data_IF_835431076573
#
_entry.id   IF_835431076573
#
_cell.length_a   1.000
_cell.length_b   1.000
_cell.length_c   1.000
_cell.angle_alpha   90.00
_cell.angle_beta   90.00
_cell.angle_gamma   90.00
#
_symmetry.space_group_name_H-M   'P 1'
#
loop_
_entity.id
_entity.type
_entity.pdbx_description
1 polymer ?
#
# COMPACT_ATOMS: atom_id res chain seq x y z
N UNK A 1 -15.20 17.13 -41.87
CA UNK A 1 -15.81 16.08 -40.60
C UNK A 1 -15.53 16.94 -39.09
N UNK A 2 -16.76 17.62 -38.93
CA UNK A 2 -16.34 18.08 -37.20
C UNK A 2 -16.91 17.10 -36.52
N UNK A 3 -16.23 16.39 -35.57
CA UNK A 3 -16.63 15.66 -34.32
C UNK A 3 -17.44 16.31 -33.60
N UNK A 4 -18.52 16.74 -33.44
CA UNK A 4 -19.00 16.81 -32.00
C UNK A 4 -19.02 16.22 -30.77
N UNK A 5 -18.36 16.96 -29.81
CA UNK A 5 -17.90 16.55 -28.31
C UNK A 5 -19.43 16.50 -27.31
N UNK A 6 -20.39 15.51 -27.24
CA UNK A 6 -21.41 15.96 -26.36
C UNK A 6 -20.45 15.63 -24.59
N UNK A 7 -20.68 16.71 -24.51
CA UNK A 7 -20.50 16.53 -22.64
C UNK A 7 -21.83 16.38 -22.05
N UNK A 8 -21.89 14.90 -21.21
CA UNK A 8 -22.90 14.94 -20.60
C UNK A 8 -22.94 15.27 -19.42
N UNK A 9 -23.38 16.75 -19.28
CA UNK A 9 -22.98 17.10 -18.04
C UNK A 9 -24.20 16.40 -16.89
N UNK A 10 -23.44 15.78 -16.12
CA UNK A 10 -24.53 14.68 -14.89
C UNK A 10 -24.72 15.92 -13.64
N UNK A 11 -25.72 16.00 -13.95
CA UNK A 11 -25.98 16.61 -12.51
C UNK A 11 -26.07 15.92 -11.36
N UNK A 12 -25.12 16.32 -10.14
CA UNK A 12 -25.36 15.69 -8.69
C UNK A 12 -26.51 15.67 -8.52
N UNK A 13 -27.29 14.37 -8.34
CA UNK A 13 -28.32 14.35 -7.28
C UNK A 13 -28.10 15.39 -5.48
N UNK A 14 -29.60 15.79 -5.56
CA UNK A 14 -29.51 16.52 -3.98
C UNK A 14 -29.20 15.39 -3.18
N UNK A 15 -27.65 16.00 -2.45
CA UNK A 15 -28.10 14.73 -1.15
C UNK A 15 -29.03 14.50 -0.76
N UNK A 16 -29.46 13.31 -0.10
CA UNK A 16 -30.21 12.96 1.20
C UNK A 16 -29.96 13.63 2.44
N UNK A 17 -30.25 14.63 2.63
CA UNK A 17 -30.55 15.04 4.06
C UNK A 17 -30.37 13.98 5.18
N UNK A 18 -29.56 13.34 5.42
CA UNK A 18 -29.76 12.19 6.60
C UNK A 18 -29.73 13.04 7.71
N UNK A 19 -31.13 13.17 8.65
CA UNK A 19 -31.29 13.49 10.25
C UNK A 19 -30.15 12.69 11.11
N UNK A 20 -28.89 13.23 11.54
CA UNK A 20 -28.28 12.95 12.45
C UNK A 20 -28.71 12.60 14.00
N UNK A 21 -29.60 11.95 13.87
CA UNK A 21 -30.56 12.10 15.41
C UNK A 21 -31.51 10.68 15.70
N UNK A 22 -30.89 9.07 15.16
CA UNK A 22 -30.84 8.13 15.09
C UNK A 22 -30.33 7.32 14.82
N UNK A 23 -29.21 6.90 15.51
CA UNK A 23 -28.22 5.88 15.46
C UNK A 23 -27.70 5.70 16.70
N UNK A 24 -28.60 5.89 17.99
CA UNK A 24 -28.13 5.20 19.53
C UNK A 24 -28.88 4.14 19.86
N UNK A 25 -28.75 3.05 19.35
CA UNK A 25 -29.60 2.22 20.01
C UNK A 25 -29.48 1.13 19.21
N UNK A 26 -28.05 0.17 19.20
CA UNK A 26 -26.99 -1.22 18.58
C UNK A 26 -25.69 -1.20 18.62
N UNK A 27 -25.79 -1.49 20.33
CA UNK A 27 -24.03 -1.36 20.24
C UNK A 27 -23.32 -2.30 19.84
N UNK A 28 -23.00 -1.79 18.39
CA UNK A 28 -21.77 -2.79 17.83
C UNK A 28 -20.84 -3.09 18.67
N UNK A 29 -20.51 -4.48 18.87
CA UNK A 29 -19.92 -5.15 19.59
C UNK A 29 -18.16 -4.64 19.51
N UNK A 30 -17.73 -4.01 20.18
CA UNK A 30 -16.38 -3.59 19.90
C UNK A 30 -15.04 -4.67 19.19
N UNK A 31 -15.56 -5.85 18.62
CA UNK A 31 -14.99 -6.64 18.25
C UNK A 31 -15.53 -7.39 17.06
N UNK A 32 -16.24 -6.80 16.19
CA UNK A 32 -16.91 -6.39 14.87
C UNK A 32 -16.26 -5.43 14.64
N UNK A 33 -15.72 -4.18 14.78
CA UNK A 33 -14.99 -3.30 13.87
C UNK A 33 -13.37 -4.01 13.97
N UNK A 34 -12.72 -4.54 14.75
CA UNK A 34 -11.66 -4.99 14.57
C UNK A 34 -11.67 -6.15 14.01
N UNK A 35 -12.49 -7.05 13.66
CA UNK A 35 -12.38 -7.92 12.66
C UNK A 35 -12.50 -7.35 11.13
N UNK A 36 -13.70 -6.07 10.71
CA UNK A 36 -13.91 -5.74 9.53
C UNK A 36 -12.82 -5.16 9.20
N UNK A 37 -11.73 -3.97 10.42
CA UNK A 37 -10.58 -3.34 9.77
C UNK A 37 -9.43 -4.58 9.81
N UNK A 38 -9.64 -6.09 10.08
CA UNK A 38 -8.54 -6.68 10.30
C UNK A 38 -7.30 -6.17 10.97
N UNK A 39 -7.81 -5.32 12.38
CA UNK A 39 -6.76 -4.94 13.25
C UNK A 39 -7.08 -5.40 14.70
N UNK A 40 -6.07 -6.75 15.33
CA UNK A 40 -6.43 -7.22 16.42
C UNK A 40 -5.33 -6.49 17.65
N UNK A 41 -5.79 -6.93 19.12
CA UNK A 41 -5.46 -6.34 19.54
C UNK A 41 -5.33 -4.57 20.20
N UNK A 42 -6.32 -4.24 20.10
CA UNK A 42 -6.67 -2.76 19.95
C UNK A 42 -8.08 -2.67 20.31
N UNK A 43 -8.03 -1.39 20.61
CA UNK A 43 -9.67 -0.78 20.88
C UNK A 43 -9.87 0.23 20.00
N UNK A 44 -11.24 -0.18 18.64
CA UNK A 44 -11.43 0.98 18.17
C UNK A 44 -12.78 1.61 18.24
N UNK A 45 -12.67 2.59 17.83
CA UNK A 45 -13.77 3.50 18.06
C UNK A 45 -14.37 4.00 16.53
N UNK A 46 -15.67 4.38 16.74
CA UNK A 46 -15.54 5.16 15.21
C UNK A 46 -15.62 6.55 15.76
N UNK A 47 -14.93 7.89 15.14
CA UNK A 47 -14.39 8.92 14.93
C UNK A 47 -14.95 10.02 14.49
N UNK A 48 -15.29 9.96 13.19
CA UNK A 48 -16.03 10.62 12.75
C UNK A 48 -16.67 9.94 11.38
N UNK A 49 -17.82 10.25 10.73
CA UNK A 49 -18.44 9.87 9.74
C UNK A 49 -18.76 10.83 8.51
N UNK A 50 -18.28 11.61 7.86
CA UNK A 50 -18.57 13.02 6.36
C UNK A 50 -18.78 11.41 4.80
N UNK A 51 -19.40 12.20 3.90
CA UNK A 51 -19.51 11.45 2.66
C UNK A 51 -19.11 11.21 2.60
N UNK A 52 -17.93 11.61 2.15
CA UNK A 52 -16.32 10.93 1.69
C UNK A 52 -15.07 10.66 2.31
N UNK A 53 -15.24 10.89 3.83
CA UNK A 53 -14.28 9.92 4.56
C UNK A 53 -14.79 9.80 5.75
N UNK A 54 -14.14 8.93 6.46
CA UNK A 54 -14.52 8.32 7.57
C UNK A 54 -13.10 7.74 8.53
N UNK A 55 -13.27 7.91 10.32
CA UNK A 55 -12.10 8.25 10.81
C UNK A 55 -12.54 7.16 11.72
N UNK A 56 -11.68 6.33 12.24
CA UNK A 56 -11.96 5.36 13.47
C UNK A 56 -10.61 6.42 14.72
N UNK A 57 -10.94 6.07 15.95
CA UNK A 57 -9.91 6.36 16.96
C UNK A 57 -9.66 5.13 17.18
N UNK A 58 -8.28 4.49 17.37
CA UNK A 58 -7.56 3.42 17.82
C UNK A 58 -6.64 3.33 18.82
N UNK A 59 -7.13 3.03 20.31
CA UNK A 59 -6.24 2.56 21.36
C UNK A 59 -5.94 1.10 21.34
N UNK A 60 -4.93 0.98 22.71
CA UNK A 60 -4.34 0.04 22.84
C UNK A 60 -4.19 0.12 24.73
N UNK A 61 -4.51 -1.28 25.22
CA UNK A 61 -4.32 -0.90 26.42
C UNK A 61 -2.95 -0.90 26.83
N UNK A 62 -2.71 -0.26 27.94
CA UNK A 62 -1.23 0.18 28.96
C UNK A 62 -0.67 -1.79 28.97
N UNK A 63 0.59 -1.82 28.46
CA UNK A 63 1.10 -2.58 28.48
C UNK A 63 2.67 -2.75 28.41
N UNK A 64 4.00 -3.34 29.68
CA UNK A 64 5.37 -2.74 29.57
C UNK A 64 5.80 -3.15 28.40
N UNK A 65 6.63 -2.21 27.43
CA UNK A 65 7.59 -2.57 26.35
C UNK A 65 9.12 -2.27 26.96
N UNK A 66 10.30 -3.05 26.25
CA UNK A 66 11.32 -3.31 26.31
C UNK A 66 11.62 -2.27 25.72
N UNK A 67 12.81 -1.36 26.39
CA UNK A 67 13.81 -0.41 26.25
C UNK A 67 14.78 -0.59 24.64
N UNK A 68 14.52 0.13 23.48
CA UNK A 68 15.27 -0.27 22.50
C UNK A 68 16.56 -0.52 22.86
N UNK A 69 17.21 0.65 23.93
CA UNK A 69 18.56 0.94 24.36
C UNK A 69 19.43 0.00 25.34
N UNK A 70 18.64 -0.51 26.41
CA UNK A 70 19.23 -1.28 27.76
C UNK A 70 18.36 -2.75 27.18
N UNK A 71 17.40 -3.21 26.82
CA UNK A 71 16.20 -4.04 27.08
C UNK A 71 15.73 -3.66 28.53
N UNK A 72 15.50 -2.96 28.99
CA UNK A 72 14.56 -3.48 30.45
C UNK A 72 13.25 -2.94 30.13
N UNK A 73 12.41 -3.43 30.47
CA UNK A 73 10.68 -3.38 30.33
C UNK A 73 10.93 -2.15 31.02
N UNK A 74 9.62 -1.44 30.65
CA UNK A 74 8.98 0.01 31.21
C UNK A 74 7.49 -0.17 31.08
N UNK A 75 6.80 0.35 31.60
CA UNK A 75 5.67 0.54 31.59
C UNK A 75 5.04 1.95 32.30
N UNK A 76 6.29 2.74 32.09
CA UNK A 76 5.98 4.63 32.39
C UNK A 76 6.01 4.88 31.01
N UNK A 77 5.09 5.48 30.98
CA UNK A 77 4.40 6.37 29.64
C UNK A 77 4.96 7.74 30.03
N UNK A 78 5.52 8.60 29.31
CA UNK A 78 5.51 9.79 29.29
C UNK A 78 4.14 10.67 28.66
N UNK A 79 4.21 10.50 27.76
CA UNK A 79 2.97 11.44 26.53
C UNK A 79 2.30 10.26 26.17
N UNK A 80 1.57 10.86 25.03
CA UNK A 80 0.75 10.46 23.91
C UNK A 80 0.54 10.82 22.92
N UNK A 81 0.75 10.70 21.48
CA UNK A 81 0.36 11.29 20.27
C UNK A 81 -0.48 10.91 19.58
N UNK A 82 -1.42 11.37 18.96
CA UNK A 82 -2.18 10.84 17.70
C UNK A 82 -1.55 11.05 16.33
N UNK A 83 -1.12 9.64 15.88
CA UNK A 83 -0.53 9.39 14.46
C UNK A 83 -1.72 9.21 13.54
N UNK A 84 -1.77 10.22 12.62
CA UNK A 84 -2.81 9.85 11.18
C UNK A 84 -2.13 8.59 10.28
N UNK A 85 -3.30 7.58 10.06
CA UNK A 85 -2.22 6.94 9.06
C UNK A 85 -3.80 6.44 7.84
N UNK A 86 -3.48 6.37 7.12
CA UNK A 86 -4.30 5.82 5.89
C UNK A 86 -4.60 4.40 5.47
N UNK A 87 -5.82 3.93 5.51
CA UNK A 87 -6.01 2.91 4.98
C UNK A 87 -6.78 2.23 4.11
N UNK A 88 -7.13 1.25 3.51
CA UNK A 88 -7.97 1.12 2.14
C UNK A 88 -9.25 1.84 2.55
N UNK A 89 -9.77 2.47 1.57
CA UNK A 89 -11.11 2.64 1.27
C UNK A 89 -12.29 2.17 2.10
N UNK A 90 -13.08 2.67 2.82
CA UNK A 90 -14.08 1.99 3.07
C UNK A 90 -15.77 2.16 2.59
N UNK A 91 -16.42 1.58 1.90
CA UNK A 91 -17.56 2.06 1.38
C UNK A 91 -17.74 3.37 0.40
N UNK A 92 -16.51 3.19 -0.38
CA UNK A 92 -16.39 4.40 -1.52
C UNK A 92 -15.65 5.65 -0.77
N UNK A 93 -15.20 5.80 0.96
CA UNK A 93 -14.95 6.47 1.50
C UNK A 93 -13.30 6.70 1.79
N UNK A 94 -12.63 7.79 2.09
CA UNK A 94 -11.33 7.98 2.46
C UNK A 94 -11.43 7.11 4.18
N UNK A 95 -10.40 6.00 4.11
CA UNK A 95 -10.23 5.91 5.75
C UNK A 95 -8.76 6.61 6.03
N UNK A 96 -9.34 6.91 7.49
CA UNK A 96 -8.15 7.37 7.82
C UNK A 96 -8.14 6.75 10.06
N UNK A 97 -7.25 6.45 10.41
CA UNK A 97 -7.27 5.81 11.59
C UNK A 97 -5.80 7.13 12.41
N UNK A 98 -6.91 6.90 13.19
CA UNK A 98 -6.08 8.09 14.20
C UNK A 98 -5.90 7.24 15.84
N UNK A 99 -4.52 6.59 14.99
CA UNK A 99 -3.45 6.10 16.56
C UNK A 99 -2.96 6.84 17.45
N UNK A 100 -4.03 6.77 18.67
CA UNK A 100 -3.08 7.00 20.30
C UNK A 100 -2.12 6.19 20.57
N UNK A 101 -0.58 6.84 20.04
CA UNK A 101 0.40 6.06 20.51
C UNK A 101 1.28 6.54 21.62
N UNK A 102 1.42 5.70 22.44
CA UNK A 102 2.19 5.96 23.67
C UNK A 102 3.61 6.30 23.65
N UNK A 103 4.27 7.44 24.68
CA UNK A 103 5.96 7.55 24.09
C UNK A 103 6.35 6.97 25.86
N UNK A 104 7.26 6.35 25.54
CA UNK A 104 7.43 5.43 26.98
C UNK A 104 9.12 6.25 27.54
N UNK A 105 9.03 6.54 28.79
CA UNK A 105 10.18 6.51 29.81
C UNK A 105 10.91 5.32 30.11
N UNK A 106 12.12 5.20 29.88
CA UNK A 106 12.64 4.46 30.19
C UNK A 106 13.72 4.88 31.42
N UNK A 107 13.05 4.51 33.23
CA UNK A 107 14.22 4.98 33.94
C UNK A 107 15.65 4.51 34.36
N UNK A 108 15.93 3.39 33.52
CA UNK A 108 17.58 2.76 33.63
C UNK A 108 18.18 4.24 32.55
N UNK A 109 17.80 3.98 31.57
CA UNK A 109 19.09 4.87 30.64
C UNK A 109 18.35 6.30 30.16
N UNK A 110 17.25 6.54 30.57
CA UNK A 110 16.93 7.62 30.34
C UNK A 110 16.33 7.99 28.76
N UNK A 111 16.02 6.69 28.19
CA UNK A 111 15.96 6.78 26.65
C UNK A 111 14.04 6.96 26.51
N UNK A 112 13.91 8.05 25.58
CA UNK A 112 12.57 8.23 24.88
C UNK A 112 11.87 7.21 23.93
N UNK A 113 11.27 6.29 23.39
CA UNK A 113 10.72 5.57 22.82
C UNK A 113 9.23 5.29 22.85
N UNK A 114 8.93 4.98 20.99
CA UNK A 114 7.46 5.00 20.85
C UNK A 114 7.32 3.72 20.90
N UNK A 115 5.90 3.05 20.97
CA UNK A 115 5.22 1.62 21.17
C UNK A 115 5.35 1.42 19.56
N UNK A 116 5.88 0.04 19.01
CA UNK A 116 5.39 -0.53 17.76
C UNK A 116 4.63 -0.80 17.60
N UNK A 117 3.62 -0.97 16.38
CA UNK A 117 2.09 -1.79 15.93
C UNK A 117 2.30 -2.57 14.68
N UNK A 118 1.70 -4.01 14.73
CA UNK A 118 1.98 -4.69 13.87
C UNK A 118 1.21 -4.42 12.22
N UNK A 119 0.16 -3.39 12.15
CA UNK A 119 -0.59 -2.74 11.75
C UNK A 119 0.20 -1.90 10.46
N UNK A 120 1.06 -0.80 11.19
CA UNK A 120 1.85 -0.29 10.72
C UNK A 120 2.81 0.13 10.73
N UNK A 121 3.90 0.31 9.96
CA UNK A 121 5.59 -0.26 10.18
C UNK A 121 5.92 1.42 10.37
N UNK A 122 6.85 0.80 10.66
CA UNK A 122 7.82 2.53 11.50
C UNK A 122 7.85 3.61 10.84
N UNK A 123 7.56 4.85 10.61
CA UNK A 123 7.77 5.98 10.14
C UNK A 123 6.83 5.99 8.81
N UNK A 124 6.15 5.41 8.90
CA UNK A 124 4.77 5.29 7.67
C UNK A 124 3.29 5.82 8.29
N UNK A 125 2.68 6.51 7.48
CA UNK A 125 1.18 6.56 7.38
C UNK A 125 0.32 5.81 6.81
N UNK A 126 0.53 5.12 6.41
CA UNK A 126 -0.30 4.44 5.80
C UNK A 126 -0.04 2.77 6.69
N UNK A 127 -0.82 1.86 6.76
CA UNK A 127 -1.13 0.61 7.08
C UNK A 127 -0.58 -0.57 6.14
N UNK A 128 -0.17 -1.65 6.41
CA UNK A 128 0.55 -2.55 5.53
C UNK A 128 -0.77 -3.10 4.75
N UNK A 129 -1.63 -3.37 5.10
CA UNK A 129 -2.91 -4.18 4.26
C UNK A 129 -3.41 -3.02 3.32
N UNK A 130 -3.16 -1.22 3.50
CA UNK A 130 -3.32 -0.41 2.19
C UNK A 130 -2.15 -0.78 1.28
N UNK A 131 -1.27 -1.07 1.86
CA UNK A 131 0.08 -0.83 1.14
C UNK A 131 0.31 -2.06 0.01
N UNK A 132 0.04 -3.77 0.77
CA UNK A 132 -0.63 -4.59 -0.31
C UNK A 132 -1.62 -4.43 -1.34
N UNK A 133 -3.00 -3.68 -0.77
CA UNK A 133 -4.00 -3.11 -1.69
C UNK A 133 -3.73 -2.56 -2.86
N UNK A 134 -2.58 -1.77 -2.62
CA UNK A 134 -2.07 -1.05 -4.00
C UNK A 134 -0.87 -2.09 -4.79
N UNK A 135 -0.45 -2.72 -4.13
CA UNK A 135 0.31 -3.82 -4.42
C UNK A 135 -0.59 -4.65 -5.86
N UNK A 136 -1.65 -4.64 -5.07
CA UNK A 136 -2.57 -6.03 -5.79
C UNK A 136 -3.28 -5.18 -6.37
N UNK A 137 -3.53 -3.49 -6.82
CA UNK A 137 -4.43 -3.07 -7.65
C UNK A 137 -3.92 -3.55 -9.58
N UNK A 138 -2.32 -3.30 -9.47
CA UNK A 138 -1.61 -3.53 -10.42
C UNK A 138 -2.06 -4.60 -11.18
N UNK A 139 -2.34 -6.20 -10.80
CA UNK A 139 -3.03 -7.22 -10.92
C UNK A 139 -4.13 -6.87 -11.86
N UNK A 140 -4.45 -6.16 -11.70
CA UNK A 140 -6.07 -5.92 -12.46
C UNK A 140 -5.32 -4.96 -13.82
N UNK A 141 -4.40 -4.70 -14.22
CA UNK A 141 -3.87 -4.31 -15.18
C UNK A 141 -4.35 -2.70 -15.19
N UNK A 142 -4.29 -1.79 -13.97
CA UNK A 142 -4.43 -0.49 -13.65
C UNK A 142 -3.03 0.43 -13.56
N UNK A 143 -3.75 1.62 -14.46
CA UNK A 143 -2.10 2.25 -14.28
C UNK A 143 -2.00 2.99 -13.03
N UNK A 144 -0.99 3.71 -12.84
CA UNK A 144 -0.54 4.06 -11.38
C UNK A 144 -1.63 5.53 -11.39
N UNK A 145 -2.03 6.41 -11.91
CA UNK A 145 -3.32 7.10 -11.62
C UNK A 145 -4.69 6.31 -10.98
N UNK A 146 -4.79 5.58 -11.69
CA UNK A 146 -6.20 4.84 -11.18
C UNK A 146 -5.86 4.35 -9.73
N UNK A 147 -4.74 3.89 -9.56
CA UNK A 147 -4.50 3.20 -8.13
C UNK A 147 -3.99 3.92 -7.15
N UNK A 148 -3.99 4.89 -7.73
CA UNK A 148 -3.94 5.91 -6.68
C UNK A 148 -5.57 6.89 -6.56
N UNK A 149 -6.19 6.70 -7.14
CA UNK A 149 -7.57 7.31 -6.96
C UNK A 149 -8.52 6.12 -6.01
N UNK A 150 -8.52 4.94 -6.40
CA UNK A 150 -9.04 3.68 -6.01
C UNK A 150 -8.41 3.24 -4.51
N UNK A 151 -6.69 3.81 -4.16
CA UNK A 151 -6.36 3.48 -2.83
C UNK A 151 -6.25 5.09 -2.04
N UNK A 152 -6.93 5.99 -2.95
CA UNK A 152 -7.34 7.15 -1.96
C UNK A 152 -5.77 7.92 -1.54
N UNK A 153 -4.62 7.43 -2.30
CA UNK A 153 -3.34 8.16 -1.86
C UNK A 153 -2.49 8.73 -3.07
N UNK A 154 -1.55 9.57 -2.77
CA UNK A 154 -0.78 10.43 -3.97
C UNK A 154 -0.61 9.19 -4.75
N UNK A 155 0.04 9.49 -6.26
CA UNK A 155 1.14 8.71 -7.45
C UNK A 155 2.25 8.50 -6.69
N UNK A 156 2.89 9.46 -5.81
CA UNK A 156 4.05 9.24 -5.64
C UNK A 156 4.14 7.91 -4.20
N UNK A 157 2.89 8.18 -3.21
CA UNK A 157 3.00 6.90 -2.67
C UNK A 157 2.99 5.43 -3.31
N UNK A 158 1.81 5.48 -4.52
CA UNK A 158 1.97 4.14 -5.19
C UNK A 158 3.21 3.90 -6.30
N UNK A 159 3.97 4.82 -6.24
CA UNK A 159 5.41 4.61 -6.76
C UNK A 159 6.69 3.84 -5.77
N UNK A 160 5.87 4.64 -4.47
CA UNK A 160 6.85 3.95 -3.52
C UNK A 160 6.78 2.28 -3.28
N UNK A 161 5.34 1.94 -3.36
CA UNK A 161 5.29 0.67 -3.42
C UNK A 161 5.49 0.20 -4.29
N UNK A 162 5.50 0.36 -5.58
CA UNK A 162 6.08 -0.54 -6.80
C UNK A 162 7.20 -0.34 -6.39
N UNK A 163 8.64 0.21 -6.22
CA UNK A 163 10.00 0.33 -5.77
C UNK A 163 9.93 -0.46 -4.52
N UNK A 164 9.08 -0.93 -3.89
CA UNK A 164 9.48 -2.28 -2.94
C UNK A 164 8.58 -3.40 -3.24
N UNK A 165 8.13 -3.66 -4.28
CA UNK A 165 8.28 -4.89 -4.84
C UNK A 165 9.45 -5.40 -5.92
N UNK A 166 9.77 -6.48 -5.25
CA UNK A 166 11.10 -6.80 -5.79
C UNK A 166 10.33 -8.15 -7.22
N UNK A 167 10.43 -7.88 -7.91
CA UNK A 167 10.27 -8.40 -9.34
C UNK A 167 11.57 -9.47 -9.26
N UNK A 168 11.71 -10.71 -8.12
CA UNK A 168 12.37 -11.83 -8.57
C UNK A 168 12.06 -12.50 -10.04
N UNK A 169 13.34 -11.67 -11.20
CA UNK A 169 13.42 -12.05 -12.25
C UNK A 169 13.94 -13.90 -12.43
N UNK A 170 14.20 -13.82 -11.51
CA UNK A 170 14.52 -15.48 -11.00
C UNK A 170 14.15 -16.69 -11.60
N UNK A 171 13.37 -16.03 -12.36
CA UNK A 171 12.72 -17.66 -12.90
C UNK A 171 12.39 -17.92 -14.77
N UNK A 172 13.80 -17.82 -14.88
CA UNK A 172 13.44 -18.06 -16.47
C UNK A 172 12.44 -19.49 -16.27
N UNK A 173 11.80 -19.49 -17.57
CA UNK A 173 11.09 -21.03 -17.50
C UNK A 173 11.70 -21.79 -19.01
N UNK A 174 11.15 -22.94 -19.58
CA UNK A 174 11.39 -23.69 -20.34
C UNK A 174 11.52 -22.76 -21.51
N UNK A 175 10.75 -21.57 -21.72
CA UNK A 175 10.51 -20.87 -23.20
C UNK A 175 10.51 -19.39 -22.42
N UNK A 176 11.20 -19.05 -23.87
CA UNK A 176 11.53 -16.82 -23.91
C UNK A 176 11.18 -16.63 -24.95
N UNK A 177 10.85 -15.47 -25.22
CA UNK A 177 9.39 -14.87 -25.84
C UNK A 177 10.13 -13.53 -25.38
N UNK A 178 10.86 -12.78 -26.80
CA UNK A 178 11.31 -11.54 -26.73
C UNK A 178 11.04 -10.74 -27.80
N UNK A 179 10.58 -9.40 -27.51
CA UNK A 179 9.74 -8.37 -28.26
C UNK A 179 10.40 -6.85 -28.40
N UNK A 180 9.98 -6.17 -29.10
CA UNK A 180 10.19 -4.91 -28.62
C UNK A 180 9.32 -3.89 -28.76
N UNK A 181 9.08 -2.81 -27.87
CA UNK A 181 7.88 -1.81 -28.14
C UNK A 181 8.37 -0.47 -27.82
N UNK A 182 7.70 0.87 -27.92
CA UNK A 182 7.94 1.74 -28.17
C UNK A 182 7.90 2.60 -26.58
N UNK A 183 9.26 2.73 -25.77
CA UNK A 183 9.04 2.82 -24.49
C UNK A 183 9.33 4.91 -24.27
N UNK A 184 9.09 5.82 -23.44
CA UNK A 184 10.01 6.80 -22.75
C UNK A 184 10.89 6.55 -21.77
N UNK A 185 11.77 5.74 -21.82
CA UNK A 185 12.95 5.39 -20.62
C UNK A 185 14.32 6.31 -21.14
N UNK A 186 14.74 7.39 -20.18
CA UNK A 186 15.86 8.15 -21.04
C UNK A 186 15.53 8.20 -22.45
N UNK A 187 17.15 8.41 -23.32
CA UNK A 187 17.62 8.46 -24.31
C UNK A 187 16.97 7.31 -25.60
N UNK A 188 16.45 6.38 -24.85
CA UNK A 188 16.45 5.09 -25.76
C UNK A 188 14.57 4.88 -25.80
N UNK A 189 14.33 5.14 -27.73
CA UNK A 189 13.00 5.13 -28.04
C UNK A 189 12.12 3.90 -27.62
N UNK A 190 13.13 2.47 -28.39
CA UNK A 190 12.59 1.63 -27.96
C UNK A 190 13.26 0.55 -27.09
N UNK A 191 12.55 -0.82 -25.84
CA UNK A 191 12.76 -1.09 -25.03
C UNK A 191 12.64 -2.48 -25.58
N UNK A 192 13.11 -3.59 -24.79
CA UNK A 192 12.87 -4.94 -24.89
C UNK A 192 12.38 -5.72 -23.71
N UNK A 193 11.59 -5.92 -24.26
CA UNK A 193 10.29 -7.13 -22.99
C UNK A 193 10.77 -8.18 -23.36
N UNK A 194 11.19 -8.90 -21.69
CA UNK A 194 11.41 -10.24 -21.97
C UNK A 194 10.46 -11.15 -21.44
N UNK A 195 9.56 -12.13 -21.95
CA UNK A 195 8.17 -12.79 -21.12
C UNK A 195 8.86 -14.58 -21.72
N UNK A 196 7.98 -14.78 -20.25
CA UNK A 196 8.00 -16.47 -20.13
C UNK A 196 6.25 -17.02 -21.03
N UNK A 197 6.48 -17.15 -22.35
CA UNK A 197 5.02 -17.51 -22.86
C UNK A 197 4.31 -18.73 -22.03
N UNK A 198 4.62 -19.27 -21.51
CA UNK A 198 4.32 -20.27 -20.97
C UNK A 198 3.47 -20.26 -20.15
N UNK A 199 3.85 -19.39 -19.24
CA UNK A 199 2.85 -18.94 -17.98
C UNK A 199 2.55 -17.69 -18.09
N UNK A 200 2.34 -17.13 -19.19
CA UNK A 200 2.06 -15.51 -19.26
C UNK A 200 2.62 -14.32 -18.67
N UNK A 201 3.67 -14.91 -18.72
CA UNK A 201 4.73 -13.50 -17.23
C UNK A 201 5.71 -12.51 -17.76
N UNK A 202 5.49 -11.11 -17.83
CA UNK A 202 6.92 -10.74 -18.05
C UNK A 202 7.83 -10.84 -17.11
N UNK A 203 8.77 -11.22 -17.53
CA UNK A 203 10.42 -11.57 -16.92
C UNK A 203 11.15 -10.77 -16.17
N UNK A 204 11.24 -9.65 -17.86
CA UNK A 204 11.99 -8.15 -17.36
C UNK A 204 11.61 -7.41 -18.76
N UNK A 205 11.60 -5.80 -18.41
CA UNK A 205 11.79 -4.91 -19.14
C UNK A 205 13.33 -4.23 -19.34
N UNK A 206 14.00 -4.62 -20.41
CA UNK A 206 15.28 -3.63 -20.64
C UNK A 206 15.57 -2.31 -21.42
N UNK A 207 15.94 -1.78 -21.12
CA UNK A 207 16.02 -0.53 -21.52
C UNK A 207 16.33 -0.17 -22.72
N UNK A 208 17.18 -0.39 -23.49
CA UNK A 208 17.54 -0.74 -25.11
C UNK A 208 17.13 -2.06 -25.72
N UNK A 209 16.66 -2.30 -27.07
CA UNK A 209 16.52 -3.07 -27.73
C UNK A 209 18.29 -3.65 -28.47
N UNK A 210 19.00 -3.03 -27.82
CA UNK A 210 20.06 -3.10 -28.54
C UNK A 210 21.14 -4.49 -28.35
N UNK A 211 21.41 -5.42 -29.64
CA UNK A 211 22.22 -6.72 -28.82
C UNK A 211 23.12 -6.96 -28.03
N UNK A 212 23.77 -5.84 -27.71
CA UNK A 212 24.69 -5.51 -26.41
C UNK A 212 24.14 -5.72 -25.15
N UNK A 213 22.34 -4.77 -24.43
CA UNK A 213 22.24 -5.40 -23.85
C UNK A 213 21.22 -6.12 -23.43
N UNK A 214 20.96 -6.77 -24.39
CA UNK A 214 20.32 -8.61 -24.70
C UNK A 214 21.66 -9.27 -24.03
N UNK A 215 22.58 -9.30 -24.60
CA UNK A 215 23.81 -10.58 -24.23
C UNK A 215 23.99 -10.04 -22.67
N UNK A 216 24.35 -8.86 -22.19
CA UNK A 216 24.60 -8.86 -21.25
C UNK A 216 23.18 -8.78 -20.28
N UNK A 217 22.12 -8.87 -20.43
CA UNK A 217 20.48 -9.58 -19.44
C UNK A 217 20.96 -11.29 -19.69
N UNK A 218 21.24 -11.69 -20.40
CA UNK A 218 21.52 -13.20 -20.61
C UNK A 218 22.66 -13.69 -19.89
N UNK A 219 23.72 -13.03 -19.94
CA UNK A 219 24.67 -13.33 -19.23
C UNK A 219 24.45 -13.04 -17.92
N UNK A 220 23.91 -11.76 -17.03
CA UNK A 220 24.05 -11.74 -15.98
C UNK A 220 23.04 -13.27 -15.40
N UNK A 221 22.60 -13.79 -15.96
CA UNK A 221 21.46 -15.11 -15.24
C UNK A 221 22.33 -16.30 -15.39
N UNK A 222 22.18 -17.13 -14.14
CA UNK A 222 22.57 -17.68 -13.59
C UNK A 222 22.79 -19.41 -15.06
N UNK A 223 23.92 -19.96 -15.16
CA UNK A 223 24.45 -20.69 -16.31
C UNK A 223 22.97 -21.72 -16.37
N UNK A 224 22.89 -22.53 -15.27
CA UNK A 224 22.03 -23.86 -15.14
C UNK A 224 20.59 -23.16 -15.77
N UNK A 225 20.24 -21.99 -15.23
CA UNK A 225 18.68 -21.87 -15.63
C UNK A 225 18.20 -21.67 -16.98
N UNK A 226 19.81 -20.61 -17.70
CA UNK A 226 20.01 -20.66 -19.59
C UNK A 226 19.62 -22.09 -19.91
N UNK A 227 20.16 -22.82 -19.50
CA UNK A 227 20.09 -24.52 -19.88
C UNK A 227 19.06 -24.69 -19.63
N UNK A 228 18.20 -24.46 -19.15
CA UNK A 228 16.55 -25.02 -19.02
C UNK A 228 15.73 -24.86 -20.35
N UNK A 229 15.98 -23.57 -20.93
CA UNK A 229 15.20 -23.06 -22.28
C UNK A 229 15.33 -24.06 -23.76
N UNK A 230 14.48 -24.62 -24.03
CA UNK A 230 14.51 -25.12 -25.01
C UNK A 230 14.39 -24.57 -26.26
#
# INVERSE_FOLDING_TARGET
LQISTFFIIIKKPPSPRFNTKTILGGGVHMNDLNKILGIYDVKVNVNCVKDDDISFLITTDPKPHKCPRCNNATAKVHDYRIQKIKDIPFQNKSCTLHLKKRRYHCPNCGKHFYESYDFVSRYLHRTQRLTKFIAHSFYDSINIKHASIRANVSTHTVYKVLGTLNNSSDRIGEAISIDEFKGNVGTEKYQTIVVDPIKHKVLDILYSRKSTCLVEYFKSLDKSKRMNVK
#
